data_IF_082238072079
#
_entry.id   IF_082238072079
#
_cell.length_a   1.000
_cell.length_b   1.000
_cell.length_c   1.000
_cell.angle_alpha   90.00
_cell.angle_beta   90.00
_cell.angle_gamma   90.00
#
_symmetry.space_group_name_H-M   'P 1'
#
loop_
_entity.id
_entity.type
_entity.pdbx_description
1 polymer ?
#
# COMPACT_ATOMS: atom_id res chain seq x y z
N UNK A 1 -8.08 27.04 16.32
CA UNK A 1 -8.84 27.43 15.22
C UNK A 1 -8.01 26.10 14.33
N UNK A 2 -8.82 25.17 13.76
CA UNK A 2 -8.89 23.83 13.47
C UNK A 2 -9.10 24.47 11.65
N UNK A 3 -7.85 24.19 11.23
CA UNK A 3 -8.12 24.01 9.67
C UNK A 3 -8.53 22.46 9.02
N UNK A 4 -9.47 22.24 8.96
CA UNK A 4 -10.70 21.64 8.08
C UNK A 4 -9.72 21.26 6.66
N UNK A 5 -8.49 20.39 6.77
CA UNK A 5 -7.74 20.07 5.50
C UNK A 5 -9.11 19.00 4.62
N UNK A 6 -9.25 19.35 3.24
CA UNK A 6 -9.72 19.03 2.25
C UNK A 6 -9.07 17.87 1.38
N UNK A 7 -8.21 16.82 1.65
CA UNK A 7 -7.79 16.40 1.30
C UNK A 7 -7.96 16.31 -0.37
N UNK A 8 -6.89 16.46 -1.54
CA UNK A 8 -7.04 16.26 -2.80
C UNK A 8 -7.02 15.22 -3.18
N UNK A 9 -8.60 14.92 -3.58
CA UNK A 9 -8.88 13.43 -4.42
C UNK A 9 -8.27 13.56 -5.82
N UNK A 10 -7.33 12.23 -5.91
CA UNK A 10 -7.24 11.93 -7.31
C UNK A 10 -7.23 10.98 -7.80
N UNK A 11 -8.36 10.50 -8.69
CA UNK A 11 -9.12 9.40 -8.93
C UNK A 11 -7.89 8.68 -10.15
N UNK A 12 -7.90 7.55 -9.92
CA UNK A 12 -7.00 6.31 -10.84
C UNK A 12 -8.01 5.69 -11.60
N UNK A 13 -7.82 5.09 -12.68
CA UNK A 13 -7.78 3.98 -13.21
C UNK A 13 -6.75 2.67 -13.04
N UNK A 14 -6.84 1.71 -12.77
CA UNK A 14 -6.27 0.24 -12.65
C UNK A 14 -6.34 -0.31 -13.97
N UNK A 15 -4.70 -0.22 -14.87
CA UNK A 15 -4.46 -0.87 -15.33
C UNK A 15 -3.72 -1.87 -15.58
N UNK A 16 -3.29 -2.54 -14.59
CA UNK A 16 -2.79 -3.80 -14.07
C UNK A 16 -3.82 -4.95 -13.34
N UNK A 17 -3.65 -5.93 -13.03
CA UNK A 17 -4.42 -6.75 -11.95
C UNK A 17 -3.81 -7.00 -10.64
N UNK A 18 -4.63 -7.24 -9.87
CA UNK A 18 -4.09 -6.93 -8.43
C UNK A 18 -2.51 -7.47 -8.19
N UNK A 19 -1.83 -8.80 -8.47
CA UNK A 19 -0.81 -9.03 -8.61
C UNK A 19 0.27 -8.23 -9.89
N UNK A 20 0.24 -7.59 -10.40
CA UNK A 20 0.70 -6.60 -10.91
C UNK A 20 0.95 -5.56 -10.68
N UNK A 21 0.01 -5.14 -9.91
CA UNK A 21 0.21 -4.17 -9.02
C UNK A 21 0.52 -3.79 -7.99
N UNK A 22 0.94 -5.22 -7.48
CA UNK A 22 1.44 -5.83 -6.01
C UNK A 22 2.82 -5.96 -6.49
N UNK A 23 3.51 -6.35 -7.54
CA UNK A 23 5.04 -6.45 -7.75
C UNK A 23 5.87 -5.28 -6.79
N UNK A 24 5.63 -3.93 -7.82
CA UNK A 24 6.68 -2.84 -7.07
C UNK A 24 6.77 -2.82 -6.06
N UNK A 25 5.02 -2.69 -5.21
CA UNK A 25 4.85 -2.44 -3.82
C UNK A 25 6.01 -3.65 -3.13
N UNK A 26 5.99 -4.81 -3.48
CA UNK A 26 6.54 -6.25 -2.68
C UNK A 26 8.46 -6.08 -2.46
N UNK A 27 8.63 -5.26 -4.12
CA UNK A 27 10.03 -4.51 -4.24
C UNK A 27 10.20 -3.75 -2.99
N UNK A 28 9.97 -2.40 -3.23
CA UNK A 28 9.42 -1.51 -2.40
C UNK A 28 9.99 -2.33 -0.83
N UNK A 29 9.30 -3.65 -0.47
CA UNK A 29 9.40 -4.24 1.25
C UNK A 29 10.56 -4.53 0.91
N UNK A 30 10.91 -5.57 -0.06
CA UNK A 30 12.29 -6.44 -0.22
C UNK A 30 13.56 -5.59 -0.64
N UNK A 31 13.23 -3.87 -0.73
CA UNK A 31 14.87 -2.88 -0.23
C UNK A 31 14.47 -2.83 1.17
N UNK A 32 13.10 -3.12 2.13
CA UNK A 32 13.88 -2.07 2.97
C UNK A 32 13.12 -1.21 3.04
N UNK A 33 12.57 -0.67 2.03
CA UNK A 33 11.96 1.02 1.89
C UNK A 33 10.65 1.36 2.47
N UNK A 34 10.08 0.05 2.80
CA UNK A 34 8.66 0.07 3.16
C UNK A 34 8.78 -0.59 4.65
N UNK A 35 8.26 -0.14 5.47
CA UNK A 35 8.51 -0.99 7.26
C UNK A 35 6.57 -0.51 7.99
N UNK A 36 6.12 -1.53 8.31
CA UNK A 36 4.88 -1.61 8.88
C UNK A 36 5.32 -1.01 10.69
N UNK A 37 4.64 0.00 10.86
CA UNK A 37 4.96 0.63 12.73
C UNK A 37 4.52 0.00 13.82
N UNK A 38 3.39 -1.16 13.49
CA UNK A 38 2.82 -1.60 14.02
C UNK A 38 2.53 -3.05 13.32
N UNK A 39 1.78 -3.97 14.19
CA UNK A 39 1.40 -5.26 13.44
C UNK A 39 -0.18 -5.10 13.35
N UNK A 40 -0.38 -5.45 12.07
CA UNK A 40 -1.81 -5.53 11.09
C UNK A 40 -1.58 -7.10 10.73
N UNK A 41 -2.52 -7.73 11.79
CA UNK A 41 -2.27 -9.49 11.75
C UNK A 41 -3.44 -9.80 10.52
N UNK A 42 -4.51 -9.27 9.88
CA UNK A 42 -5.00 -9.01 8.74
C UNK A 42 -4.51 -8.92 7.78
N UNK A 43 -3.99 -8.00 7.87
CA UNK A 43 -3.13 -7.61 6.55
C UNK A 43 -1.92 -8.50 6.24
N UNK A 44 -0.88 -8.49 7.05
CA UNK A 44 -0.14 -9.36 7.27
C UNK A 44 -0.34 -11.03 6.70
N UNK A 45 -1.16 -11.30 7.26
CA UNK A 45 -2.50 -13.05 6.79
C UNK A 45 -2.42 -13.17 5.77
N UNK A 46 -3.35 -11.47 5.23
CA UNK A 46 -3.33 -11.18 3.52
C UNK A 46 -1.92 -11.36 2.19
N UNK A 47 -1.11 -10.83 2.71
CA UNK A 47 -0.16 -10.48 2.40
C UNK A 47 0.55 -12.24 2.69
N UNK A 48 0.54 -13.03 3.37
CA UNK A 48 1.03 -14.03 3.04
C UNK A 48 0.49 -15.26 2.12
N UNK A 49 -1.11 -15.18 1.98
CA UNK A 49 -2.01 -15.72 0.86
C UNK A 49 -1.82 -15.32 -0.17
N UNK A 50 -1.35 -13.92 -0.53
CA UNK A 50 -1.11 -13.49 -1.40
C UNK A 50 0.30 -14.25 -2.14
N UNK A 51 1.07 -14.48 -1.29
CA UNK A 51 2.30 -14.86 -1.68
C UNK A 51 1.93 -16.63 -2.59
N UNK A 52 1.26 -17.44 -1.69
CA UNK A 52 1.05 -18.76 -1.74
C UNK A 52 0.22 -19.10 -2.80
N UNK A 53 -0.46 -17.87 -3.96
CA UNK A 53 -1.78 -17.65 -4.55
C UNK A 53 -2.92 -18.47 -4.33
N UNK A 54 -3.21 -18.76 -2.78
CA UNK A 54 -4.30 -19.26 -2.37
C UNK A 54 -5.43 -18.03 -1.92
N UNK A 55 -6.21 -17.80 -3.09
CA UNK A 55 -7.20 -16.98 -3.00
C UNK A 55 -8.27 -16.81 -2.61
N UNK A 56 -8.28 -17.34 -0.95
CA UNK A 56 -9.05 -17.05 -0.22
C UNK A 56 -10.10 -16.31 0.19
N UNK A 57 -10.80 -15.53 -1.05
CA UNK A 57 -11.40 -13.90 -1.26
C UNK A 57 -10.63 -13.23 -1.39
N UNK A 58 -11.20 -11.74 -1.52
CA UNK A 58 -10.49 -10.82 -1.88
C UNK A 58 -9.97 -10.14 -1.10
N UNK A 59 -8.49 -9.40 -1.83
CA UNK A 59 -7.23 -9.29 -0.96
C UNK A 59 -7.24 -7.89 -0.75
N UNK A 60 -8.91 -7.37 0.54
CA UNK A 60 -8.86 -6.27 0.34
C UNK A 60 -7.80 -5.17 1.40
N UNK A 61 -7.40 -5.98 2.13
CA UNK A 61 -6.18 -4.47 2.98
C UNK A 61 -4.81 -5.03 2.21
N UNK A 62 -4.41 -6.08 1.38
CA UNK A 62 -3.22 -5.98 0.65
C UNK A 62 -3.43 -4.91 -0.31
N UNK A 63 -4.64 -4.55 -1.00
CA UNK A 63 -5.48 -3.96 -2.16
C UNK A 63 -4.95 -2.32 -1.78
N UNK A 64 -5.80 -2.29 -0.20
CA UNK A 64 -5.42 -0.79 0.28
C UNK A 64 -3.89 -0.30 0.85
N UNK A 65 -3.08 -1.18 0.71
CA UNK A 65 -1.98 -1.16 1.22
C UNK A 65 -1.05 -0.13 -0.23
N UNK A 66 -1.37 -1.41 -1.33
CA UNK A 66 -0.73 -1.24 -2.34
C UNK A 66 -1.09 0.10 -3.07
N UNK A 67 -2.49 0.48 -3.09
CA UNK A 67 -3.13 2.09 -3.72
C UNK A 67 -2.69 3.08 -2.43
N UNK A 68 -2.42 2.87 -1.58
CA UNK A 68 -1.36 4.04 -0.51
C UNK A 68 -0.34 4.11 -0.92
N UNK A 69 0.64 3.17 -1.09
CA UNK A 69 2.43 2.99 -1.67
C UNK A 69 2.39 3.13 -3.35
N UNK A 70 1.42 3.01 -3.69
CA UNK A 70 1.49 2.98 -5.17
C UNK A 70 2.02 4.57 -5.71
N UNK A 71 0.92 5.82 -5.00
CA UNK A 71 2.01 6.96 -5.75
C UNK A 71 3.03 7.66 -5.06
N UNK A 72 3.82 6.52 -4.25
CA UNK A 72 5.27 6.57 -3.52
C UNK A 72 6.74 6.10 -4.19
N UNK A 73 5.44 5.38 -5.49
CA UNK A 73 6.68 4.30 -6.30
C UNK A 73 7.35 5.16 -7.45
N UNK A 74 8.35 6.10 -7.41
CA UNK A 74 9.14 7.01 -8.06
C UNK A 74 9.64 7.93 -7.20
N UNK A 75 10.44 8.63 -8.11
CA UNK A 75 10.72 10.11 -7.63
C UNK A 75 10.53 11.02 -5.96
N UNK A 76 11.67 10.46 -5.06
CA UNK A 76 12.29 11.76 -4.56
C UNK A 76 11.43 12.20 -3.13
N UNK A 77 9.83 12.36 -3.36
CA UNK A 77 9.13 12.71 -2.05
C UNK A 77 8.63 11.64 -1.05
N UNK A 78 9.57 11.23 -0.38
CA UNK A 78 8.70 10.20 0.61
C UNK A 78 7.60 10.75 1.55
N UNK A 79 6.80 9.65 2.11
CA UNK A 79 6.07 10.31 2.81
C UNK A 79 7.00 11.25 3.97
N UNK A 80 6.41 11.89 4.44
CA UNK A 80 6.91 12.97 5.37
C UNK A 80 5.63 12.89 6.19
N UNK A 81 5.86 12.00 7.60
CA UNK A 81 4.88 11.60 8.75
C UNK A 81 5.64 12.97 9.55
N UNK A 82 4.83 13.91 9.67
CA UNK A 82 4.73 15.24 10.55
C UNK A 82 3.78 14.39 11.56
N UNK A 83 4.65 13.93 13.14
CA UNK A 83 4.26 13.73 13.87
C UNK A 83 3.99 14.84 14.73
N UNK A 84 2.84 15.09 15.35
CA UNK A 84 2.24 16.78 15.82
C UNK A 84 2.58 16.11 17.43
#
# INVERSE_FOLDING_TARGET
MAMKARPEIRLVTACLGKRGRAGPVAAMYAQGRVSDAVHFDTLEDQMCRFVTAEEAGSPDRVDALVWALWPLIGEGLGPRLRVV
#
